data_IF_184249571990
#
_entry.id   IF_184249571990
#
_cell.length_a   1.000
_cell.length_b   1.000
_cell.length_c   1.000
_cell.angle_alpha   90.00
_cell.angle_beta   90.00
_cell.angle_gamma   90.00
#
_symmetry.space_group_name_H-M   'P 1'
#
loop_
_entity.id
_entity.type
_entity.pdbx_description
1 polymer ?
#
# COMPACT_ATOMS: atom_id res chain seq x y z
N UNK A 1 26.49 -8.26 36.74
CA UNK A 1 25.78 -6.69 36.54
C UNK A 1 24.54 -6.82 35.47
N UNK A 2 23.15 -7.64 36.84
CA UNK A 2 22.13 -8.29 35.84
C UNK A 2 20.94 -7.29 36.93
N UNK A 3 21.07 -6.28 37.39
CA UNK A 3 20.00 -5.90 38.41
C UNK A 3 18.75 -4.78 38.04
N UNK A 4 19.34 -4.32 37.01
CA UNK A 4 18.32 -3.16 36.68
C UNK A 4 16.93 -3.51 35.72
N UNK A 5 16.87 -4.43 35.48
CA UNK A 5 15.80 -5.12 33.98
C UNK A 5 14.50 -5.44 34.81
N UNK A 6 13.87 -4.25 34.24
CA UNK A 6 12.27 -4.26 34.22
C UNK A 6 11.65 -5.55 33.24
N UNK A 7 11.54 -6.57 34.44
CA UNK A 7 10.99 -7.92 34.00
C UNK A 7 9.92 -7.93 33.63
N UNK A 8 8.67 -7.24 33.54
CA UNK A 8 7.80 -7.05 32.77
C UNK A 8 7.98 -6.17 31.35
N UNK A 9 8.17 -5.29 31.85
CA UNK A 9 8.92 -4.96 30.06
C UNK A 9 9.81 -5.19 29.43
N UNK A 10 10.63 -6.62 29.62
CA UNK A 10 11.27 -7.41 28.81
C UNK A 10 9.43 -8.73 28.46
N UNK A 11 9.49 -9.04 29.23
CA UNK A 11 8.46 -9.86 28.95
C UNK A 11 7.41 -9.32 27.76
N UNK A 12 7.35 -7.72 27.65
CA UNK A 12 6.53 -7.32 26.70
C UNK A 12 7.36 -7.23 25.21
N UNK A 13 8.10 -6.66 25.59
CA UNK A 13 9.11 -7.02 24.29
C UNK A 13 9.51 -8.10 23.49
N UNK A 14 9.69 -9.31 24.20
CA UNK A 14 9.78 -10.24 23.72
C UNK A 14 8.47 -10.90 23.04
N UNK A 15 7.21 -10.63 23.90
CA UNK A 15 6.25 -10.82 22.68
C UNK A 15 6.02 -10.18 21.70
N UNK A 16 5.87 -8.86 21.64
CA UNK A 16 6.17 -7.86 20.44
C UNK A 16 7.29 -8.86 19.25
N UNK A 17 8.48 -9.11 20.35
CA UNK A 17 9.27 -9.54 18.68
C UNK A 17 8.79 -11.02 18.01
N UNK A 18 8.19 -11.83 18.92
CA UNK A 18 7.43 -12.63 18.44
C UNK A 18 6.20 -12.83 17.77
N UNK A 19 5.81 -11.53 18.21
CA UNK A 19 4.29 -11.52 16.88
C UNK A 19 5.14 -10.65 15.69
N UNK A 20 6.01 -9.83 15.81
CA UNK A 20 6.90 -9.68 14.52
C UNK A 20 7.14 -10.39 13.30
N UNK A 21 7.90 -11.67 14.26
CA UNK A 21 8.46 -13.04 13.33
C UNK A 21 7.57 -13.61 12.91
N UNK A 22 6.03 -13.52 13.22
CA UNK A 22 5.26 -14.57 12.68
C UNK A 22 3.95 -13.87 12.03
N UNK A 23 3.44 -14.59 11.06
CA UNK A 23 2.53 -14.00 10.58
C UNK A 23 1.15 -14.20 10.47
N UNK A 24 0.73 -14.18 11.96
CA UNK A 24 -0.21 -13.96 13.20
C UNK A 24 -0.04 -15.35 14.26
N UNK A 25 -0.03 -15.05 15.04
CA UNK A 25 -0.04 -15.83 15.93
C UNK A 25 -0.76 -16.15 17.28
N UNK A 26 -1.32 -17.25 18.14
CA UNK A 26 -2.20 -16.76 18.92
C UNK A 26 -1.62 -16.83 20.28
N UNK A 27 -2.10 -16.57 21.38
CA UNK A 27 -2.49 -16.68 22.42
C UNK A 27 -1.79 -17.56 23.17
N UNK A 28 -2.24 -19.24 22.44
CA UNK A 28 -1.68 -20.69 22.94
C UNK A 28 -0.25 -20.47 22.81
N UNK A 29 0.11 -19.86 21.17
CA UNK A 29 1.30 -20.23 20.86
C UNK A 29 2.47 -19.43 21.59
N UNK A 30 2.20 -18.18 21.59
CA UNK A 30 2.47 -16.79 22.97
C UNK A 30 3.32 -17.77 23.98
N UNK A 31 2.14 -18.38 24.93
CA UNK A 31 2.37 -18.77 26.16
C UNK A 31 3.48 -20.15 26.35
N UNK A 32 3.21 -21.08 24.78
CA UNK A 32 4.23 -22.13 24.67
C UNK A 32 5.73 -21.86 23.95
N UNK A 33 5.97 -20.72 23.54
CA UNK A 33 7.27 -20.43 22.95
C UNK A 33 8.21 -19.31 24.11
N UNK A 34 7.18 -18.59 25.00
CA UNK A 34 7.62 -17.78 25.69
C UNK A 34 8.11 -17.85 27.25
N UNK A 35 7.42 -19.39 27.53
CA UNK A 35 7.08 -19.83 28.86
C UNK A 35 6.05 -19.72 29.95
N UNK A 36 5.11 -18.62 28.84
CA UNK A 36 4.38 -17.90 30.28
C UNK A 36 2.94 -17.99 30.46
N UNK A 37 2.53 -17.67 31.49
CA UNK A 37 1.51 -17.68 32.09
C UNK A 37 0.25 -17.40 31.37
N UNK A 38 -0.78 -17.93 31.40
CA UNK A 38 -1.99 -17.47 30.42
C UNK A 38 -2.45 -15.90 30.78
N UNK A 39 -2.63 -15.74 32.12
CA UNK A 39 -2.41 -14.41 32.57
C UNK A 39 -1.54 -13.65 32.09
N UNK A 40 -0.37 -13.93 32.24
CA UNK A 40 0.77 -12.86 31.41
C UNK A 40 0.70 -12.97 30.33
N UNK A 41 0.39 -13.56 29.33
CA UNK A 41 0.66 -13.56 28.11
C UNK A 41 -0.60 -12.78 27.33
N UNK A 42 -1.66 -13.22 27.82
CA UNK A 42 -3.45 -12.23 27.94
C UNK A 42 -3.03 -10.95 28.12
N UNK A 43 -2.70 -10.50 28.96
CA UNK A 43 -2.28 -8.85 29.78
C UNK A 43 -1.10 -8.36 28.88
N UNK A 44 -0.20 -9.03 28.58
CA UNK A 44 0.89 -8.54 27.43
C UNK A 44 0.32 -8.38 26.11
N UNK A 45 -0.48 -9.00 25.78
CA UNK A 45 -0.91 -9.26 24.58
C UNK A 45 -2.27 -7.79 24.28
N UNK A 46 -2.92 -8.21 25.34
CA UNK A 46 -4.10 -6.78 25.73
C UNK A 46 -3.12 -5.26 25.82
N UNK A 47 -2.32 -5.04 26.55
CA UNK A 47 -1.70 -4.01 26.75
C UNK A 47 -0.82 -3.27 25.69
N UNK A 48 -0.34 -4.30 24.24
CA UNK A 48 -0.01 -4.32 23.25
C UNK A 48 -0.98 -3.99 21.77
N UNK A 49 -1.87 -4.47 22.01
CA UNK A 49 -3.34 -3.64 21.20
C UNK A 49 -4.41 -2.87 21.89
N UNK A 50 -4.03 -2.58 23.20
CA UNK A 50 -4.58 -1.30 23.26
C UNK A 50 -3.55 0.04 23.18
N UNK A 51 -1.92 -0.42 23.01
CA UNK A 51 -0.80 0.93 22.35
C UNK A 51 -1.30 0.82 20.99
N UNK A 52 -1.83 -0.14 20.41
CA UNK A 52 -2.00 -0.50 18.80
C UNK A 52 -0.42 -0.86 18.43
N UNK A 53 0.61 -1.64 18.92
CA UNK A 53 1.24 -2.15 18.59
C UNK A 53 1.40 -3.46 18.05
N UNK A 54 0.38 -3.92 18.20
CA UNK A 54 -0.07 -5.13 17.61
C UNK A 54 -1.72 -4.91 17.51
N UNK A 55 -2.38 -5.96 16.42
CA UNK A 55 -3.46 -5.81 16.00
C UNK A 55 -4.33 -7.14 15.94
N UNK A 56 -5.53 -7.51 16.76
CA UNK A 56 -6.18 -8.92 16.58
C UNK A 56 -7.36 -9.09 15.59
N UNK A 57 -7.06 -10.37 14.79
CA UNK A 57 -8.11 -11.06 13.85
C UNK A 57 -8.36 -12.67 14.46
N UNK A 58 -10.14 -12.10 14.56
CA UNK A 58 -10.33 -14.05 15.24
C UNK A 58 -9.77 -13.65 16.62
N UNK A 59 -8.87 -15.34 16.43
CA UNK A 59 -8.21 -15.28 17.57
C UNK A 59 -6.26 -15.35 17.79
N UNK A 60 -6.12 -14.79 16.64
CA UNK A 60 -4.64 -14.49 16.01
C UNK A 60 -4.41 -12.88 16.55
N UNK A 61 -2.97 -12.66 16.80
CA UNK A 61 -2.90 -11.50 16.82
C UNK A 61 -1.62 -10.98 16.03
N UNK A 62 -1.24 -10.26 15.06
CA UNK A 62 -0.55 -9.44 14.00
C UNK A 62 0.50 -7.80 14.35
N UNK A 63 1.65 -8.00 14.10
CA UNK A 63 2.23 -7.07 14.28
C UNK A 63 1.91 -5.61 13.14
N UNK A 64 1.65 -4.70 14.12
CA UNK A 64 1.37 -3.73 13.71
C UNK A 64 2.96 -2.47 13.15
N UNK A 65 3.15 -2.64 11.88
CA UNK A 65 4.33 -1.66 11.64
C UNK A 65 3.96 -0.29 12.23
N UNK A 66 2.74 0.02 11.59
CA UNK A 66 2.67 1.77 11.61
C UNK A 66 2.94 2.28 12.89
N UNK A 67 3.34 1.70 14.43
CA UNK A 67 3.40 2.49 15.23
C UNK A 67 5.10 2.85 15.34
N UNK A 68 5.99 2.43 14.22
CA UNK A 68 7.33 2.52 14.22
C UNK A 68 7.72 3.36 12.93
N UNK A 69 6.96 4.01 12.56
CA UNK A 69 6.49 4.90 11.09
C UNK A 69 7.23 6.10 11.47
N UNK A 70 8.30 6.93 11.39
CA UNK A 70 8.43 8.31 11.68
C UNK A 70 7.54 9.30 11.65
N UNK A 71 7.34 10.56 12.33
CA UNK A 71 6.28 11.54 12.46
C UNK A 71 6.17 12.36 10.80
N UNK A 72 7.70 12.11 10.30
CA UNK A 72 6.32 12.54 8.71
C UNK A 72 6.25 11.64 7.68
N UNK A 73 5.99 10.37 8.03
CA UNK A 73 5.24 8.73 7.64
C UNK A 73 4.50 8.78 8.03
N UNK A 74 4.28 8.95 9.27
CA UNK A 74 2.90 8.77 10.36
C UNK A 74 1.86 10.11 9.69
N UNK A 75 1.96 11.55 9.44
CA UNK A 75 1.75 12.54 8.77
C UNK A 75 1.25 11.98 7.56
N UNK A 76 2.20 11.85 6.69
CA UNK A 76 1.60 11.29 5.37
C UNK A 76 0.86 10.28 5.23
N UNK A 77 0.77 9.44 6.26
CA UNK A 77 0.09 8.52 6.15
C UNK A 77 -1.89 8.77 6.46
N UNK A 78 -1.38 9.64 7.35
CA UNK A 78 -3.00 10.40 8.24
C UNK A 78 -3.67 11.20 7.33
N UNK A 79 -2.77 11.66 6.21
CA UNK A 79 -3.43 12.60 5.16
C UNK A 79 -4.06 11.97 4.40
N UNK A 80 -3.23 10.67 3.97
CA UNK A 80 -4.56 10.04 2.91
C UNK A 80 -5.86 9.31 3.62
N UNK A 81 -5.85 8.97 4.19
CA UNK A 81 -6.98 7.85 5.62
C UNK A 81 -7.69 9.10 5.47
N UNK A 82 -7.19 10.04 5.60
CA UNK A 82 -8.50 11.02 6.11
C UNK A 82 -9.32 11.75 5.03
N UNK A 83 -8.90 11.52 3.69
CA UNK A 83 -9.72 11.98 2.47
C UNK A 83 -11.28 11.12 2.52
N UNK A 84 -11.68 12.10 1.76
CA UNK A 84 -13.39 11.70 1.95
C UNK A 84 -13.38 11.30 0.35
N UNK A 85 -12.74 12.10 -0.96
CA UNK A 85 -12.73 11.57 -2.08
C UNK A 85 -12.40 9.97 -2.03
N UNK A 86 -11.35 9.50 -1.61
CA UNK A 86 -10.85 8.10 -1.95
C UNK A 86 -11.94 7.30 -1.67
N UNK A 87 -13.33 7.71 -0.80
CA UNK A 87 -13.84 6.60 -0.20
C UNK A 87 -15.29 6.67 -1.58
N UNK A 88 -15.24 7.74 -1.94
CA UNK A 88 -15.94 7.90 -2.93
C UNK A 88 -15.78 7.29 -4.57
N UNK A 89 -14.78 7.34 -4.71
CA UNK A 89 -13.96 6.97 -5.61
C UNK A 89 -14.04 5.54 -5.28
N UNK A 90 -13.67 4.68 -4.50
CA UNK A 90 -14.62 3.37 -4.64
C UNK A 90 -15.70 2.88 -4.39
N UNK A 91 -16.37 3.41 -3.43
CA UNK A 91 -17.92 3.26 -4.13
C UNK A 91 -18.61 3.39 -5.50
N UNK A 92 -17.57 5.15 -6.00
CA UNK A 92 -18.52 4.52 -7.44
C UNK A 92 -17.90 3.72 -8.41
N UNK A 93 -16.90 3.26 -8.31
CA UNK A 93 -16.34 2.24 -8.95
C UNK A 93 -16.97 0.61 -8.76
N UNK A 94 -17.04 0.49 -7.52
CA UNK A 94 -17.36 -0.69 -7.28
C UNK A 94 -16.56 -2.11 -7.34
N UNK A 95 -15.50 -1.53 -7.26
CA UNK A 95 -14.12 -2.56 -7.25
C UNK A 95 -13.32 -2.11 -6.14
N UNK A 96 -12.66 -3.15 -5.83
CA UNK A 96 -11.49 -3.21 -4.64
C UNK A 96 -10.26 -2.09 -5.51
N UNK A 97 -10.21 -0.58 -4.79
CA UNK A 97 -9.54 0.58 -5.04
C UNK A 97 -8.33 0.63 -3.91
N UNK A 98 -7.24 0.81 -4.99
CA UNK A 98 -5.97 1.13 -4.04
C UNK A 98 -5.35 2.41 -4.32
N UNK A 99 -4.82 2.82 -3.38
CA UNK A 99 -3.59 4.33 -3.25
C UNK A 99 -2.44 4.06 -3.36
N UNK A 100 -1.54 4.32 -3.82
CA UNK A 100 0.27 4.34 -3.80
C UNK A 100 0.85 5.43 -4.06
N UNK A 101 1.94 5.44 -3.51
CA UNK A 101 3.04 6.15 -3.89
C UNK A 101 4.47 5.94 -4.22
N UNK A 102 5.50 6.17 -4.70
CA UNK A 102 6.63 6.25 -4.75
C UNK A 102 7.49 6.61 -3.54
N UNK A 103 8.10 5.46 -2.95
CA UNK A 103 9.15 5.84 -2.18
C UNK A 103 10.62 5.10 -2.18
N UNK A 104 11.54 5.52 -2.69
CA UNK A 104 12.88 5.18 -3.08
C UNK A 104 12.30 4.10 -4.52
N UNK A 105 12.99 2.81 -4.45
CA UNK A 105 12.63 2.03 -5.80
C UNK A 105 11.04 0.88 -5.87
N UNK A 106 10.55 1.51 -4.73
CA UNK A 106 9.49 1.02 -4.31
C UNK A 106 8.15 1.56 -4.40
N UNK A 107 6.91 1.00 -5.15
CA UNK A 107 5.55 1.29 -4.44
C UNK A 107 5.11 0.63 -3.33
N UNK A 108 4.54 1.79 -2.69
CA UNK A 108 4.27 1.79 -1.02
C UNK A 108 2.75 1.89 -1.46
N UNK A 109 1.64 0.88 -0.80
CA UNK A 109 0.22 1.10 -0.55
C UNK A 109 0.16 2.15 0.32
N UNK A 110 -0.36 3.32 0.12
CA UNK A 110 -1.21 3.84 1.18
C UNK A 110 -2.75 3.88 1.69
N UNK A 111 -3.48 3.32 0.53
CA UNK A 111 -4.56 3.26 1.48
C UNK A 111 -5.38 1.95 0.23
N UNK A 112 -6.25 1.10 0.87
CA UNK A 112 -6.99 0.07 0.15
C UNK A 112 -7.95 0.01 0.58
N UNK A 113 -8.88 -0.05 -0.19
CA UNK A 113 -10.67 -0.62 0.32
C UNK A 113 -11.24 -1.07 -0.65
N UNK A 114 -11.52 -2.46 0.07
CA UNK A 114 -11.98 -3.63 -0.49
C UNK A 114 -13.42 -3.38 -0.93
N UNK A 115 -13.90 -4.17 -2.06
CA UNK A 115 -15.64 -4.10 -2.13
C UNK A 115 -16.02 -5.29 -1.65
N UNK A 116 -17.13 -4.98 -0.43
CA UNK A 116 -18.26 -4.17 -0.83
C UNK A 116 -17.13 -3.38 0.38
N UNK A 117 -17.01 -1.96 0.52
CA UNK A 117 -16.56 -0.72 1.43
C UNK A 117 -16.64 -0.91 2.59
N UNK A 118 -17.05 -1.95 3.36
CA UNK A 118 -17.00 -1.86 4.77
C UNK A 118 -15.70 -1.68 5.80
N UNK A 119 -14.48 -2.09 5.55
CA UNK A 119 -13.40 -1.90 6.05
C UNK A 119 -12.22 -1.46 5.28
N UNK A 120 -11.43 -0.80 5.75
CA UNK A 120 -10.13 -0.54 4.85
C UNK A 120 -9.43 -1.68 5.43
N UNK A 121 -8.76 -2.00 3.89
CA UNK A 121 -7.65 -3.58 4.12
C UNK A 121 -5.88 -2.98 4.99
N UNK A 122 -6.29 -2.40 6.27
CA UNK A 122 -4.75 -2.23 6.82
C UNK A 122 -4.10 -3.06 6.78
N UNK A 123 -4.47 -3.86 7.03
CA UNK A 123 -3.08 -5.17 6.22
C UNK A 123 -2.40 -5.25 5.03
N UNK A 124 -2.88 -4.43 4.30
CA UNK A 124 -2.14 -3.80 2.70
C UNK A 124 -1.42 -2.91 2.80
N UNK A 125 -1.63 -2.01 3.95
CA UNK A 125 -1.52 -0.41 4.13
C UNK A 125 0.18 -0.85 4.34
N UNK A 126 0.78 0.03 3.48
CA UNK A 126 2.56 -0.31 3.56
C UNK A 126 3.32 -1.43 3.05
N UNK A 127 2.63 -2.24 2.59
CA UNK A 127 2.70 -3.10 1.89
C UNK A 127 3.70 -2.51 0.40
N UNK A 128 5.15 -3.02 -0.13
CA UNK A 128 5.43 -2.88 -0.65
C UNK A 128 6.24 -3.59 -2.09
N UNK A 129 6.32 -2.56 -3.34
CA UNK A 129 6.41 -4.10 -4.25
C UNK A 129 7.04 -3.40 -5.84
N UNK A 130 7.63 -3.61 -6.49
CA UNK A 130 8.15 -3.25 -7.77
C UNK A 130 7.47 -2.58 -8.46
N UNK A 131 8.17 -0.86 -8.25
CA UNK A 131 7.70 -0.41 -10.00
C UNK A 131 7.19 -0.80 -10.84
N UNK A 132 7.79 -1.36 -11.26
CA UNK A 132 7.40 -2.10 -12.57
C UNK A 132 6.39 -3.15 -13.13
N UNK A 133 6.00 -3.67 -11.99
CA UNK A 133 5.52 -4.02 -11.91
C UNK A 133 3.73 -4.43 -11.97
N UNK A 134 3.62 -3.00 -11.23
CA UNK A 134 2.40 -2.51 -10.97
C UNK A 134 1.51 -1.22 -11.72
N UNK A 135 0.41 -1.19 -12.37
CA UNK A 135 -0.33 0.32 -12.95
C UNK A 135 0.11 0.99 -12.13
N UNK A 136 0.10 1.22 -11.09
CA UNK A 136 0.34 2.29 -9.97
C UNK A 136 1.57 2.33 -9.84
N UNK A 137 2.33 1.93 -10.20
CA UNK A 137 3.84 2.56 -10.31
C UNK A 137 4.23 2.62 -11.72
N UNK A 138 3.74 1.91 -12.64
CA UNK A 138 4.01 2.73 -14.35
C UNK A 138 3.28 4.15 -14.33
N UNK A 139 2.48 4.15 -13.68
CA UNK A 139 2.04 5.96 -13.87
C UNK A 139 2.53 6.61 -13.06
N UNK A 140 2.69 6.54 -11.95
CA UNK A 140 3.51 7.39 -11.44
C UNK A 140 5.14 7.59 -12.38
N UNK A 141 5.78 6.75 -12.35
CA UNK A 141 6.95 7.02 -13.21
C UNK A 141 7.02 7.83 -14.64
N UNK A 142 5.67 7.29 -15.14
CA UNK A 142 5.39 8.23 -16.22
C UNK A 142 5.22 9.10 -16.71
N UNK A 143 4.84 10.16 -15.31
CA UNK A 143 4.35 11.55 -14.76
C UNK A 143 5.74 11.79 -13.95
N UNK A 144 6.67 11.07 -13.91
CA UNK A 144 7.52 11.85 -13.40
C UNK A 144 8.63 12.87 -14.10
N UNK A 145 9.21 14.05 -13.48
CA UNK A 145 10.32 14.86 -14.28
C UNK A 145 11.69 13.76 -14.71
N UNK A 146 12.03 13.90 -15.62
CA UNK A 146 13.23 13.62 -16.81
C UNK A 146 13.77 12.91 -15.59
N UNK A 147 14.54 14.41 -15.03
CA UNK A 147 15.78 14.16 -13.56
C UNK A 147 15.23 13.52 -12.67
N UNK A 148 14.25 13.54 -12.42
CA UNK A 148 13.64 11.83 -11.18
C UNK A 148 13.71 10.74 -11.94
N UNK A 149 12.77 10.56 -12.79
CA UNK A 149 12.64 9.34 -14.12
C UNK A 149 14.02 8.43 -13.97
N UNK A 150 15.12 8.94 -14.55
CA UNK A 150 16.28 8.58 -15.50
C UNK A 150 16.76 8.05 -14.39
N UNK A 151 17.37 8.87 -12.90
CA UNK A 151 18.42 8.14 -12.08
C UNK A 151 17.55 7.12 -11.07
N UNK A 152 16.38 6.77 -11.35
CA UNK A 152 15.35 5.84 -10.72
C UNK A 152 15.49 4.90 -11.42
N UNK A 153 14.78 4.64 -12.72
CA UNK A 153 15.47 3.78 -13.70
C UNK A 153 16.22 3.21 -14.12
N UNK A 154 17.37 3.83 -13.89
CA UNK A 154 18.56 3.38 -13.76
C UNK A 154 19.43 2.68 -12.80
N UNK A 155 18.03 2.63 -11.35
CA UNK A 155 18.50 2.15 -10.22
C UNK A 155 17.73 0.61 -10.22
N UNK A 156 16.59 0.48 -11.08
CA UNK A 156 15.27 -0.38 -10.88
C UNK A 156 16.17 -1.44 -11.56
N UNK A 157 16.20 -3.03 -10.96
CA UNK A 157 15.96 -4.28 -11.56
C UNK A 157 14.66 -4.37 -12.35
N UNK A 158 14.59 -4.63 -13.86
CA UNK A 158 13.44 -5.51 -14.30
C UNK A 158 13.18 -6.55 -13.84
N UNK A 159 13.09 -7.56 -13.38
CA UNK A 159 13.22 -8.56 -12.63
C UNK A 159 11.81 -9.11 -13.02
N UNK A 160 11.94 -10.13 -13.64
CA UNK A 160 10.27 -10.98 -14.24
C UNK A 160 9.37 -11.59 -13.11
N UNK A 161 8.04 -11.34 -13.19
CA UNK A 161 7.48 -11.40 -12.19
C UNK A 161 5.99 -13.03 -13.24
N UNK A 162 6.02 -12.73 -14.33
CA UNK A 162 5.16 -13.55 -15.45
C UNK A 162 5.94 -13.12 -16.58
N UNK A 163 5.73 -13.78 -17.94
CA UNK A 163 6.42 -13.77 -18.98
C UNK A 163 5.77 -12.16 -19.60
N UNK A 164 4.79 -11.76 -18.99
CA UNK A 164 3.98 -10.45 -19.48
C UNK A 164 5.11 -9.52 -19.61
N UNK A 165 5.54 -9.93 -18.25
CA UNK A 165 6.34 -8.70 -17.06
C UNK A 165 7.71 -8.03 -18.28
N UNK A 166 7.82 -6.68 -18.46
CA UNK A 166 8.96 -5.62 -19.75
C UNK A 166 10.09 -6.07 -18.56
N UNK A 167 10.98 -6.90 -19.50
CA UNK A 167 12.84 -7.56 -19.15
C UNK A 167 13.58 -6.26 -19.72
N UNK A 168 12.68 -5.58 -20.83
CA UNK A 168 13.81 -4.78 -21.85
C UNK A 168 13.52 -3.01 -21.13
N UNK A 169 14.66 -2.51 -20.98
CA UNK A 169 14.50 -0.52 -20.41
C UNK A 169 14.48 0.06 -21.16
N UNK A 170 14.02 -0.48 -22.36
CA UNK A 170 14.56 0.90 -23.55
C UNK A 170 12.66 0.94 -23.94
N UNK A 171 12.13 -0.71 -24.26
CA UNK A 171 10.41 -1.12 -24.24
C UNK A 171 10.01 -0.45 -23.01
N UNK A 172 10.31 -0.51 -21.90
CA UNK A 172 10.06 -0.14 -20.70
C UNK A 172 9.78 1.24 -20.63
N UNK A 173 10.83 2.33 -21.19
CA UNK A 173 10.81 3.57 -21.73
C UNK A 173 9.95 4.40 -22.32
N UNK A 174 9.80 3.29 -23.06
CA UNK A 174 8.71 3.30 -24.74
C UNK A 174 7.41 3.34 -24.10
N UNK A 175 6.96 2.50 -23.39
CA UNK A 175 5.67 2.62 -22.96
C UNK A 175 5.15 3.18 -21.71
N UNK A 176 6.52 3.65 -20.61
CA UNK A 176 6.16 4.73 -19.91
C UNK A 176 5.48 6.15 -20.50
N UNK A 177 5.79 6.35 -21.87
CA UNK A 177 5.84 7.35 -22.62
C UNK A 177 4.54 7.14 -23.36
N UNK A 178 3.88 6.33 -23.69
CA UNK A 178 2.51 5.73 -24.08
C UNK A 178 1.53 5.92 -22.77
N UNK A 179 2.02 5.76 -21.56
CA UNK A 179 0.93 5.48 -20.64
C UNK A 179 1.22 7.41 -20.56
N UNK A 180 2.11 7.97 -20.00
CA UNK A 180 2.17 9.15 -20.29
C UNK A 180 0.99 10.25 -21.46
N UNK A 181 0.76 9.37 -22.68
CA UNK A 181 0.17 10.57 -23.29
C UNK A 181 -1.22 9.87 -22.98
N UNK A 182 -1.47 8.16 -22.93
CA UNK A 182 -3.20 8.15 -22.45
C UNK A 182 -3.11 8.19 -21.60
N UNK A 183 -2.90 9.04 -20.49
CA UNK A 183 -2.95 8.97 -18.82
C UNK A 183 -3.39 8.15 -17.73
N UNK A 184 -3.12 6.76 -18.37
CA UNK A 184 -3.71 5.27 -17.23
C UNK A 184 -2.34 4.64 -17.44
N UNK A 185 -2.52 3.86 -16.93
CA UNK A 185 -1.86 2.56 -16.85
C UNK A 185 -2.51 1.20 -16.66
N UNK A 186 -2.20 0.42 -17.44
CA UNK A 186 -2.71 -1.11 -17.69
C UNK A 186 -1.39 -2.28 -17.10
N UNK A 187 -1.69 -2.44 -16.62
CA UNK A 187 -0.98 -4.19 -16.00
C UNK A 187 -2.37 -5.18 -16.07
N UNK A 188 -1.61 -5.67 -17.56
CA UNK A 188 -2.16 -7.09 -17.86
C UNK A 188 -1.58 -8.35 -18.04
N UNK A 189 -1.57 -8.58 -16.59
CA UNK A 189 -1.60 -9.76 -16.02
C UNK A 189 0.55 -9.88 -15.97
N UNK A 190 1.32 -8.65 -15.43
CA UNK A 190 2.34 -8.80 -16.05
C UNK A 190 2.94 -8.84 -14.27
N UNK A 191 2.19 -8.33 -13.28
CA UNK A 191 2.41 -8.82 -11.88
C UNK A 191 2.09 -9.90 -11.61
N UNK A 192 1.17 -10.56 -11.86
CA UNK A 192 0.41 -12.01 -11.43
C UNK A 192 -0.67 -12.54 -12.56
N UNK A 193 -0.19 -13.42 -12.87
CA UNK A 193 -1.22 -14.29 -14.43
C UNK A 193 -2.56 -14.52 -13.76
N UNK A 194 -3.72 -13.93 -14.63
CA UNK A 194 -5.06 -14.14 -14.12
C UNK A 194 -5.86 -12.92 -13.37
N UNK A 195 -4.41 -11.86 -13.03
CA UNK A 195 -4.98 -10.05 -12.24
C UNK A 195 -4.50 -9.32 -13.36
N UNK A 196 -5.44 -8.13 -13.07
CA UNK A 196 -5.23 -7.05 -14.42
C UNK A 196 -5.64 -5.83 -13.18
N UNK A 197 -4.79 -4.85 -13.58
CA UNK A 197 -4.76 -3.30 -12.91
C UNK A 197 -4.99 -2.28 -14.10
N UNK A 198 -5.72 -1.07 -13.32
CA UNK A 198 -6.12 -0.33 -14.31
C UNK A 198 -5.54 0.89 -13.22
N UNK A 199 -4.50 1.81 -13.79
CA UNK A 199 -4.09 2.82 -12.27
C UNK A 199 -4.29 4.41 -13.41
N UNK A 200 -4.41 5.74 -12.41
CA UNK A 200 -3.88 7.13 -12.82
C UNK A 200 -3.64 7.38 -12.08
N UNK A 201 -2.88 8.90 -12.63
CA UNK A 201 -2.14 9.17 -11.41
C UNK A 201 -3.08 10.17 -10.68
N UNK A 202 -2.35 10.87 -9.12
CA UNK A 202 -2.63 11.70 -8.50
C UNK A 202 -1.80 13.01 -8.30
N UNK A 203 -2.52 13.81 -8.78
CA UNK A 203 -1.56 15.45 -8.72
C UNK A 203 -1.56 16.28 -7.44
N UNK A 204 -0.90 16.95 -6.98
CA UNK A 204 -0.56 18.28 -5.97
C UNK A 204 0.25 18.95 -6.71
N UNK A 205 -0.14 20.09 -6.71
CA UNK A 205 0.76 21.26 -7.56
C UNK A 205 1.35 20.72 -9.12
N UNK A 206 0.43 19.85 -9.48
CA UNK A 206 0.76 19.88 -10.99
C UNK A 206 1.67 18.64 -10.90
N UNK A 207 2.40 18.09 -9.71
CA UNK A 207 3.24 17.09 -9.35
C UNK A 207 2.97 15.73 -9.13
N UNK A 208 2.93 14.64 -9.62
CA UNK A 208 2.42 13.22 -9.74
C UNK A 208 2.80 13.02 -7.87
N UNK A 209 1.71 12.53 -7.47
CA UNK A 209 2.44 12.46 -5.62
C UNK A 209 1.93 10.85 -5.22
N UNK A 210 1.16 10.26 -6.08
CA UNK A 210 0.61 8.75 -6.12
C UNK A 210 -0.03 8.07 -7.19
N UNK A 211 -0.59 7.25 -6.57
CA UNK A 211 -1.62 6.95 -8.03
C UNK A 211 -2.74 6.09 -7.61
N UNK A 212 -3.82 5.99 -8.17
CA UNK A 212 -5.37 5.51 -7.82
C UNK A 212 -5.40 4.33 -8.68
N UNK A 213 -5.65 3.33 -8.35
CA UNK A 213 -6.25 2.00 -9.03
C UNK A 213 -7.25 1.16 -8.54
N UNK A 214 -7.71 0.40 -9.55
CA UNK A 214 -8.62 -0.73 -8.91
C UNK A 214 -7.41 -2.09 -9.84
N UNK A 215 -7.17 -3.27 -9.05
CA UNK A 215 -7.53 -4.47 -9.38
C UNK A 215 -8.48 -5.25 -9.55
N UNK A 216 -8.61 -6.67 -10.15
CA UNK A 216 -9.19 -7.66 -10.74
C UNK A 216 -8.86 -8.75 -11.24
N UNK A 217 -9.45 -9.81 -10.91
CA UNK A 217 -9.54 -11.20 -12.15
C UNK A 217 -9.58 -10.34 -13.29
N UNK A 218 -8.82 -11.82 -13.96
CA UNK A 218 -9.06 -11.36 -15.41
C UNK A 218 -10.70 -11.60 -16.44
N UNK A 219 -11.52 -12.23 -15.76
CA UNK A 219 -12.54 -12.55 -16.02
C UNK A 219 -13.74 -11.38 -15.84
N UNK A 220 -13.39 -10.06 -14.55
CA UNK A 220 -14.19 -9.33 -13.96
C UNK A 220 -13.79 -8.06 -14.55
N UNK A 221 -12.34 -7.85 -15.02
CA UNK A 221 -11.52 -6.52 -15.65
C UNK A 221 -10.99 -7.18 -17.44
N UNK A 222 -12.30 -6.97 -18.33
CA UNK A 222 -11.77 -7.31 -19.77
C UNK A 222 -11.02 -6.05 -20.20
N UNK A 223 -9.97 -6.57 -21.38
CA UNK A 223 -9.18 -5.39 -21.69
C UNK A 223 -9.77 -4.53 -22.61
N UNK A 224 -11.45 -4.27 -23.11
CA UNK A 224 -12.06 -3.83 -23.46
C UNK A 224 -12.55 -3.12 -22.51
N UNK A 225 -12.52 -2.90 -21.75
CA UNK A 225 -13.42 -2.04 -20.36
C UNK A 225 -12.39 -1.21 -19.83
N UNK A 226 -11.10 -1.59 -19.79
CA UNK A 226 -9.67 -0.74 -19.44
C UNK A 226 -10.33 0.82 -19.46
N UNK A 227 -10.54 1.13 -20.83
CA UNK A 227 -11.18 3.00 -21.10
C UNK A 227 -11.64 3.57 -20.29
N UNK A 228 -12.73 2.61 -19.77
CA UNK A 228 -14.18 3.53 -19.49
C UNK A 228 -13.48 3.10 -18.29
N UNK A 229 -12.78 2.32 -17.75
CA UNK A 229 -12.51 1.94 -15.84
C UNK A 229 -11.44 3.22 -15.79
N UNK A 230 -10.33 3.54 -17.01
CA UNK A 230 -9.67 4.82 -16.62
C UNK A 230 -10.62 6.49 -16.56
N UNK A 231 -11.22 6.21 -17.28
CA UNK A 231 -12.28 7.36 -17.09
C UNK A 231 -12.90 7.58 -15.90
N UNK A 232 -13.50 6.47 -15.51
CA UNK A 232 -13.69 6.49 -13.87
C UNK A 232 -12.90 6.96 -12.78
N UNK A 233 -11.99 6.69 -12.89
CA UNK A 233 -10.73 6.56 -12.12
C UNK A 233 -10.35 7.87 -12.02
N UNK A 234 -10.37 8.35 -13.20
CA UNK A 234 -9.81 9.92 -13.76
C UNK A 234 -10.53 10.77 -13.01
N UNK A 235 -12.03 10.62 -12.88
CA UNK A 235 -12.85 11.47 -12.07
C UNK A 235 -12.83 11.56 -10.20
N UNK A 236 -12.42 9.92 -9.69
CA UNK A 236 -11.85 10.19 -8.23
C UNK A 236 -10.41 10.57 -7.92
N UNK A 237 -9.46 10.12 -9.40
CA UNK A 237 -8.60 11.09 -8.81
C UNK A 237 -8.14 12.75 -9.25
N UNK A 238 -9.11 12.95 -9.35
CA UNK A 238 -8.99 14.49 -9.59
C UNK A 238 -10.21 15.28 -8.75
N UNK A 239 -10.96 14.20 -8.27
CA UNK A 239 -11.65 14.76 -6.27
C UNK A 239 -10.91 14.46 -5.17
N UNK A 240 -9.60 13.87 -5.27
CA UNK A 240 -8.81 13.38 -4.63
C UNK A 240 -7.84 14.84 -4.65
N UNK A 241 -7.15 14.94 -6.26
CA UNK A 241 -6.41 16.30 -6.02
C UNK A 241 -7.01 17.36 -5.38
N UNK A 242 -8.44 17.34 -6.05
CA UNK A 242 -8.69 18.84 -5.37
C UNK A 242 -8.73 18.80 -3.58
N UNK A 243 -9.46 17.75 -3.13
CA UNK A 243 -9.56 17.52 -1.86
C UNK A 243 -7.97 17.98 -1.41
N UNK A 244 -6.92 17.02 -1.40
CA UNK A 244 -5.77 18.09 -1.47
C UNK A 244 -4.97 19.30 -1.49
N UNK A 245 -5.34 20.03 -2.58
CA UNK A 245 -5.22 20.95 -2.32
C UNK A 245 -5.78 22.16 -1.49
N UNK A 246 -7.29 21.88 -1.40
CA UNK A 246 -8.06 22.71 -0.29
C UNK A 246 -7.44 22.49 1.09
N UNK A 247 -6.77 21.07 1.51
CA UNK A 247 -6.35 21.11 2.78
C UNK A 247 -4.93 21.79 2.79
N UNK A 248 -4.13 22.52 1.39
CA UNK A 248 -2.90 22.72 1.47
C UNK A 248 -3.66 24.47 2.08
N UNK A 249 -4.27 25.04 1.55
CA UNK A 249 -5.08 26.61 1.29
C UNK A 249 -5.79 26.68 2.96
N UNK A 250 -5.55 25.58 4.27
CA UNK A 250 -5.95 26.36 5.26
C UNK A 250 -4.90 26.12 6.29
N UNK A 251 -3.53 25.93 5.99
CA UNK A 251 -2.75 26.08 6.73
C UNK A 251 -1.82 27.21 6.11
#
# INVERSE_FOLDING_TARGET
MAQNQVSTLRKGLLVLELVKQNEGITLAEVMKELHLSKSTAFRLLTTLEEMKYIYKIQTSYFFNPKVFLDESEKRSSKGWTSLRSIYQAAENLQMSTYLGKVDGTDLVMTQVLHAPFQQSADEEMGNRSKLHLSALGKVILAHLDDAKLTPLLDKMALDPATVNTFQDSQLFRYHLKVIHEDGYAFDDEERAVGLRCVAVPVFRNKKVIAALAIAAPTDQLSRSSVKQIALKLNVGSKAITQELEALDNIH
#
